data_IF_964332325040
#
_entry.id   IF_964332325040
#
_cell.length_a   1.000
_cell.length_b   1.000
_cell.length_c   1.000
_cell.angle_alpha   90.00
_cell.angle_beta   90.00
_cell.angle_gamma   90.00
#
_symmetry.space_group_name_H-M   'P 1'
#
loop_
_entity.id
_entity.type
_entity.pdbx_description
1 polymer ?
#
# COMPACT_ATOMS: atom_id res chain seq x y z
N UNK A 1 15.20 14.85 -10.51
CA UNK A 1 14.87 13.82 -10.31
C UNK A 1 13.68 14.31 -10.65
N UNK A 2 13.04 13.19 -12.16
CA UNK A 2 11.69 13.41 -12.46
C UNK A 2 10.47 12.87 -11.44
N UNK A 3 9.46 13.21 -11.45
CA UNK A 3 8.64 12.42 -10.40
C UNK A 3 7.38 12.23 -11.51
N UNK A 4 7.22 11.32 -11.31
CA UNK A 4 5.55 10.67 -11.80
C UNK A 4 4.77 9.87 -11.15
N UNK A 5 3.48 10.56 -10.32
CA UNK A 5 2.18 9.92 -10.13
C UNK A 5 3.13 9.88 -8.60
N UNK A 6 4.02 10.78 -8.25
CA UNK A 6 3.97 10.68 -6.33
C UNK A 6 5.27 10.03 -6.46
N UNK A 7 5.85 9.39 -7.15
CA UNK A 7 7.41 8.35 -7.50
C UNK A 7 8.02 8.90 -7.86
N UNK A 8 9.33 9.04 -7.00
CA UNK A 8 10.83 9.33 -7.66
C UNK A 8 11.46 8.42 -8.67
N UNK A 9 12.01 8.78 -10.04
CA UNK A 9 12.25 8.00 -10.54
C UNK A 9 13.72 8.34 -10.84
N UNK A 10 14.86 6.93 -11.19
CA UNK A 10 15.85 7.38 -11.16
C UNK A 10 16.39 8.03 -12.53
N UNK A 11 16.83 8.95 -12.27
CA UNK A 11 17.09 9.93 -13.54
C UNK A 11 18.16 9.22 -14.70
N UNK A 12 19.51 8.52 -13.85
CA UNK A 12 20.15 8.50 -14.72
C UNK A 12 20.02 6.79 -15.69
N UNK A 13 18.96 6.35 -15.45
CA UNK A 13 18.30 5.59 -16.76
C UNK A 13 17.64 5.91 -17.79
N UNK A 14 17.85 5.21 -18.56
CA UNK A 14 16.99 5.17 -19.59
C UNK A 14 15.26 4.88 -19.12
N UNK A 15 14.25 6.21 -19.78
CA UNK A 15 12.99 6.06 -20.32
C UNK A 15 12.26 4.66 -19.71
N UNK A 16 12.73 3.66 -20.55
CA UNK A 16 11.84 2.31 -20.61
C UNK A 16 12.32 1.81 -19.61
N UNK A 17 13.13 1.87 -18.45
CA UNK A 17 14.14 0.95 -17.67
C UNK A 17 13.50 1.90 -16.37
N UNK A 18 13.55 3.10 -16.24
CA UNK A 18 13.18 4.26 -15.50
C UNK A 18 11.85 3.62 -14.76
N UNK A 19 10.78 3.65 -15.85
CA UNK A 19 9.44 3.60 -15.66
C UNK A 19 8.89 2.62 -14.83
N UNK A 20 9.73 1.39 -14.93
CA UNK A 20 9.65 -0.01 -14.21
C UNK A 20 9.60 -0.24 -12.93
N UNK A 21 10.19 1.10 -12.25
CA UNK A 21 10.04 1.46 -10.60
C UNK A 21 8.25 1.52 -10.28
N UNK A 22 7.83 1.86 -10.84
CA UNK A 22 6.62 1.88 -10.50
C UNK A 22 5.61 0.61 -10.72
N UNK A 23 5.25 0.78 -9.33
CA UNK A 23 4.38 -1.04 -9.20
C UNK A 23 3.45 -1.02 -10.08
N UNK A 24 3.14 -2.04 -11.47
CA UNK A 24 2.11 -2.46 -12.26
C UNK A 24 3.13 -2.05 -13.41
N UNK A 25 4.38 -1.42 -13.81
CA UNK A 25 4.41 -1.29 -14.98
C UNK A 25 5.79 -1.99 -15.29
N UNK A 26 5.57 -3.46 -16.10
CA UNK A 26 6.46 -3.68 -16.73
C UNK A 26 7.39 -3.29 -17.84
N UNK A 27 8.26 -4.19 -18.50
CA UNK A 27 9.19 -3.81 -19.34
C UNK A 27 8.26 -3.66 -20.65
N UNK A 28 7.23 -4.48 -21.44
CA UNK A 28 6.26 -4.53 -21.95
C UNK A 28 5.88 -3.24 -21.60
N UNK A 29 4.92 -2.91 -21.00
CA UNK A 29 3.61 -2.09 -20.36
C UNK A 29 4.82 -0.25 -20.63
N UNK A 30 6.44 -0.12 -20.13
CA UNK A 30 6.87 0.76 -20.43
C UNK A 30 7.33 0.80 -21.58
N UNK A 31 7.82 0.13 -22.41
CA UNK A 31 7.71 0.49 -24.17
C UNK A 31 6.18 0.61 -24.93
N UNK A 32 5.23 0.11 -24.34
CA UNK A 32 4.04 0.43 -25.22
C UNK A 32 3.86 2.26 -24.46
N UNK A 33 4.06 2.71 -23.74
CA UNK A 33 3.67 3.55 -23.16
C UNK A 33 5.08 4.69 -23.46
N UNK A 34 6.51 4.34 -24.17
CA UNK A 34 6.87 5.19 -24.78
C UNK A 34 6.83 5.13 -26.31
N UNK A 35 6.26 4.36 -26.76
CA UNK A 35 5.98 4.52 -28.47
C UNK A 35 4.76 5.20 -28.33
N UNK A 36 3.77 5.35 -27.31
CA UNK A 36 2.41 6.22 -27.30
C UNK A 36 2.78 7.30 -27.40
N UNK A 37 3.75 7.68 -26.20
CA UNK A 37 4.74 8.94 -26.08
C UNK A 37 4.99 9.71 -26.51
N UNK A 38 5.63 8.88 -27.87
CA UNK A 38 6.42 9.21 -28.89
C UNK A 38 7.37 9.76 -28.30
N UNK A 39 8.02 8.87 -27.36
CA UNK A 39 9.53 9.39 -26.75
C UNK A 39 10.58 8.68 -27.52
N UNK A 40 11.97 9.07 -27.68
CA UNK A 40 12.66 7.98 -28.22
C UNK A 40 13.34 7.56 -27.00
N UNK A 41 13.26 5.74 -26.48
CA UNK A 41 13.42 5.00 -25.72
C UNK A 41 14.95 4.83 -25.26
N UNK A 42 15.99 5.28 -26.65
CA UNK A 42 17.28 6.09 -25.73
C UNK A 42 17.79 7.26 -25.01
N UNK A 43 16.48 8.05 -24.68
CA UNK A 43 16.52 9.04 -24.08
C UNK A 43 17.32 8.89 -22.67
N UNK A 44 17.37 9.18 -21.35
CA UNK A 44 17.79 9.09 -19.73
C UNK A 44 16.60 9.67 -19.82
N UNK A 45 15.75 9.62 -18.84
CA UNK A 45 14.85 10.06 -17.40
C UNK A 45 14.93 11.55 -16.91
N UNK A 46 16.55 12.03 -16.86
CA UNK A 46 16.65 13.49 -16.71
C UNK A 46 16.66 14.50 -17.49
N UNK A 47 16.81 13.77 -18.88
CA UNK A 47 16.32 14.46 -20.09
C UNK A 47 14.85 14.86 -20.51
N UNK A 48 14.57 14.08 -19.85
CA UNK A 48 12.77 14.34 -20.08
C UNK A 48 12.56 15.73 -19.94
N UNK A 49 11.25 16.46 -21.52
CA UNK A 49 10.66 17.70 -21.28
C UNK A 49 10.05 17.66 -19.97
N UNK A 50 8.72 18.82 -19.35
CA UNK A 50 7.95 18.90 -18.65
C UNK A 50 7.00 18.53 -19.44
N UNK A 51 6.47 18.76 -21.22
CA UNK A 51 5.25 18.19 -21.50
C UNK A 51 5.90 16.94 -21.95
N UNK A 52 6.82 15.58 -22.06
CA UNK A 52 7.28 14.71 -22.11
C UNK A 52 6.52 13.59 -21.08
N UNK A 53 6.82 14.50 -20.02
CA UNK A 53 6.43 13.76 -18.32
C UNK A 53 5.17 14.22 -18.38
N UNK A 54 3.99 15.12 -18.16
CA UNK A 54 3.15 15.04 -18.17
C UNK A 54 2.14 13.75 -19.14
N UNK A 55 2.38 13.98 -20.57
CA UNK A 55 1.67 13.08 -21.03
C UNK A 55 2.32 11.40 -21.06
N UNK A 56 3.27 11.30 -20.65
CA UNK A 56 3.62 9.75 -19.44
C UNK A 56 2.92 10.02 -18.46
N UNK A 57 2.48 10.74 -17.31
CA UNK A 57 1.41 10.80 -16.41
C UNK A 57 -0.14 10.84 -16.77
N UNK A 58 -0.45 11.02 -17.84
CA UNK A 58 -1.69 11.02 -18.29
C UNK A 58 -2.07 9.57 -18.88
N UNK A 59 -1.18 9.48 -19.88
CA UNK A 59 -1.02 7.96 -20.47
C UNK A 59 -1.05 6.79 -19.23
N UNK A 60 -0.61 7.25 -17.96
CA UNK A 60 -0.17 5.78 -17.11
C UNK A 60 -2.03 6.46 -16.11
N UNK A 61 -2.30 7.33 -16.14
CA UNK A 61 -3.75 7.68 -15.16
C UNK A 61 -4.64 6.55 -16.13
N UNK A 62 -4.87 7.31 -17.20
CA UNK A 62 -5.76 6.46 -17.96
C UNK A 62 -5.96 5.19 -18.32
N UNK A 63 -4.65 4.78 -18.70
CA UNK A 63 -4.67 3.20 -19.30
C UNK A 63 -4.47 1.83 -18.18
N UNK A 64 -4.11 2.44 -16.84
CA UNK A 64 -3.71 1.34 -16.00
C UNK A 64 -3.86 1.38 -14.29
N UNK A 65 -4.08 0.71 -14.13
CA UNK A 65 -3.96 0.25 -12.45
C UNK A 65 -2.49 0.66 -11.62
N UNK A 66 -2.54 1.41 -11.14
CA UNK A 66 -1.25 1.58 -10.62
C UNK A 66 -0.85 1.49 -9.16
N UNK A 67 0.21 1.41 -8.52
CA UNK A 67 0.61 1.29 -7.08
C UNK A 67 -0.39 1.40 -5.93
N UNK A 68 -0.75 2.03 -5.62
CA UNK A 68 -2.28 1.77 -4.09
C UNK A 68 -3.29 1.14 -4.87
N UNK A 69 -3.85 1.33 -5.91
CA UNK A 69 -4.86 0.56 -6.09
C UNK A 69 -4.77 -0.86 -6.80
N UNK A 70 -3.79 -1.09 -7.25
CA UNK A 70 -3.37 -1.85 -7.76
C UNK A 70 -2.64 -3.52 -6.45
N UNK A 71 -2.26 -2.37 -5.58
CA UNK A 71 -2.20 -3.16 -4.08
C UNK A 71 -3.19 -3.67 -3.26
N UNK A 72 -3.92 -2.50 -3.61
CA UNK A 72 -5.03 -2.82 -2.64
C UNK A 72 -5.90 -3.45 -3.65
N UNK A 73 -6.08 -3.56 -4.59
CA UNK A 73 -7.21 -4.54 -5.50
C UNK A 73 -6.50 -6.15 -5.36
N UNK A 74 -5.16 -6.25 -5.64
CA UNK A 74 -4.65 -7.99 -5.06
C UNK A 74 -4.94 -8.23 -3.56
N UNK A 75 -4.80 -7.28 -2.44
CA UNK A 75 -5.13 -7.64 -1.48
C UNK A 75 -6.50 -7.54 -0.68
N UNK A 76 -7.39 -6.97 -1.62
CA UNK A 76 -9.15 -7.54 -1.68
C UNK A 76 -9.40 -8.93 -2.34
N UNK A 77 -8.53 -8.83 -3.39
CA UNK A 77 -8.98 -10.13 -4.02
C UNK A 77 -8.50 -10.98 -3.44
N UNK A 78 -7.28 -11.32 -2.28
CA UNK A 78 -6.85 -12.16 -1.45
C UNK A 78 -7.65 -12.38 0.20
N UNK A 79 -8.23 -11.20 -0.22
CA UNK A 79 -9.23 -11.24 1.32
C UNK A 79 -10.64 -12.19 0.96
N UNK A 80 -11.01 -11.61 -0.17
CA UNK A 80 -12.45 -12.22 -0.44
C UNK A 80 -11.72 -13.83 -0.36
N UNK A 81 -10.98 -14.51 -1.18
CA UNK A 81 -11.06 -15.96 -1.06
C UNK A 81 -10.86 -16.58 0.60
N UNK A 82 -10.11 -15.33 1.13
CA UNK A 82 -9.83 -16.20 2.67
C UNK A 82 -11.87 -16.24 3.21
N UNK A 83 -12.51 -15.01 3.17
CA UNK A 83 -13.39 -14.88 3.38
C UNK A 83 -14.88 -15.94 3.38
N UNK A 84 -14.59 -16.19 1.99
CA UNK A 84 -15.55 -17.17 1.55
C UNK A 84 -14.90 -18.95 1.81
N UNK A 85 -13.56 -18.96 2.17
CA UNK A 85 -13.07 -19.93 3.02
C UNK A 85 -12.59 -21.49 1.65
N UNK A 86 -12.43 -20.78 0.40
CA UNK A 86 -11.97 -21.29 -0.94
C UNK A 86 -10.50 -22.13 -0.13
N UNK A 87 -10.46 -23.68 -0.64
CA UNK A 87 -8.87 -24.43 -0.09
C UNK A 87 -7.72 -22.93 -0.60
N UNK A 88 -7.88 -22.11 -1.76
CA UNK A 88 -7.09 -21.32 -2.27
C UNK A 88 -7.38 -20.12 -0.86
N UNK A 89 -7.50 -19.74 -0.14
CA UNK A 89 -8.28 -18.83 0.66
C UNK A 89 -7.48 -19.50 1.95
N UNK A 90 -7.85 -20.79 2.59
CA UNK A 90 -7.12 -21.59 3.84
C UNK A 90 -5.07 -21.69 3.51
N UNK A 91 -5.25 -21.72 2.18
CA UNK A 91 -3.44 -22.17 1.63
C UNK A 91 -2.82 -20.32 2.22
N UNK A 92 -3.64 -19.01 1.61
CA UNK A 92 -3.40 -17.71 1.71
C UNK A 92 -3.09 -17.90 3.33
N UNK A 93 -4.51 -18.36 4.47
CA UNK A 93 -4.24 -17.84 5.44
C UNK A 93 -3.14 -18.47 6.27
N UNK A 94 -2.64 -19.92 5.78
CA UNK A 94 -2.06 -20.93 6.74
C UNK A 94 -0.24 -20.36 6.00
N UNK A 95 0.17 -19.59 4.82
CA UNK A 95 1.17 -19.16 4.89
C UNK A 95 1.93 -20.06 4.16
N UNK A 96 1.05 -20.94 3.21
CA UNK A 96 1.47 -21.93 2.21
C UNK A 96 1.41 -21.69 0.92
N UNK A 97 2.43 -22.52 -0.16
CA UNK A 97 1.35 -22.48 -1.59
C UNK A 97 0.69 -22.66 -2.17
N UNK A 98 0.13 -21.90 -2.70
CA UNK A 98 -1.28 -22.22 -3.24
C UNK A 98 -1.32 -22.92 -4.70
N UNK A 99 -0.66 -22.96 -5.43
CA UNK A 99 -0.44 -23.95 -6.75
C UNK A 99 -0.07 -24.92 -6.77
N UNK A 100 -0.59 -25.72 -5.65
CA UNK A 100 -0.37 -27.74 -5.50
C UNK A 100 1.41 -27.46 -5.62
N UNK A 101 2.22 -26.92 -4.77
CA UNK A 101 3.54 -27.10 -4.86
C UNK A 101 3.91 -28.02 -3.78
N UNK A 102 4.91 -28.98 -3.45
CA UNK A 102 5.33 -29.93 -2.67
C UNK A 102 5.81 -28.97 -1.53
N UNK A 103 4.91 -29.03 -0.10
CA UNK A 103 5.37 -28.48 0.82
C UNK A 103 6.51 -29.03 1.73
N UNK A 104 6.52 -30.55 1.87
CA UNK A 104 7.29 -31.14 2.28
C UNK A 104 9.06 -30.77 2.65
N UNK A 105 9.49 -30.32 1.51
CA UNK A 105 10.83 -29.54 1.30
C UNK A 105 11.01 -28.35 1.24
N UNK A 106 10.82 -27.96 -0.07
CA UNK A 106 10.83 -27.03 -0.60
C UNK A 106 9.64 -25.60 -0.64
N UNK A 107 9.52 -24.82 0.46
CA UNK A 107 8.32 -23.13 0.19
C UNK A 107 8.69 -22.49 0.67
N UNK A 108 9.86 -22.42 1.13
CA UNK A 108 10.56 -21.03 1.93
C UNK A 108 10.58 -19.98 1.35
N UNK A 109 10.32 -19.19 0.18
CA UNK A 109 9.66 -18.42 0.04
C UNK A 109 8.12 -17.88 0.62
N UNK A 110 7.57 -18.79 0.72
CA UNK A 110 6.13 -18.36 0.80
C UNK A 110 5.94 -18.57 2.94
N UNK A 111 6.64 -20.06 3.51
CA UNK A 111 7.09 -20.06 4.63
C UNK A 111 7.52 -19.34 5.39
N UNK A 112 8.52 -18.33 4.85
CA UNK A 112 9.77 -17.74 5.64
C UNK A 112 11.08 -18.39 6.07
N UNK A 113 12.07 -17.61 6.99
CA UNK A 113 13.01 -18.02 7.57
C UNK A 113 12.87 -19.90 7.85
N UNK A 114 14.19 -19.98 7.97
CA UNK A 114 13.80 -21.60 8.79
C UNK A 114 14.09 -21.16 10.06
N UNK A 115 12.82 -21.53 11.03
CA UNK A 115 12.46 -21.35 11.93
C UNK A 115 13.51 -22.44 13.45
N UNK A 116 14.01 -22.27 13.89
CA UNK A 116 15.00 -23.50 14.66
C UNK A 116 14.27 -23.62 15.60
N UNK A 117 13.60 -24.83 15.77
CA UNK A 117 13.38 -25.17 17.09
C UNK A 117 14.60 -25.60 17.78
N UNK A 118 14.34 -24.77 19.57
CA UNK A 118 15.12 -25.23 20.10
C UNK A 118 16.93 -25.60 19.98
N UNK A 119 17.56 -24.25 19.78
CA UNK A 119 19.12 -24.52 19.69
C UNK A 119 18.96 -22.55 20.34
N UNK A 120 18.19 -23.09 21.34
CA UNK A 120 19.69 -21.83 22.42
C UNK A 120 20.50 -22.29 23.00
N UNK A 121 21.44 -21.95 22.37
CA UNK A 121 23.00 -22.22 22.82
C UNK A 121 23.79 -20.92 23.71
N UNK A 122 23.70 -21.33 25.10
CA UNK A 122 24.14 -20.68 25.78
C UNK A 122 23.12 -20.04 27.29
N UNK A 123 23.31 -20.46 28.55
CA UNK A 123 22.35 -20.34 29.52
C UNK A 123 21.84 -18.73 29.72
N UNK A 124 22.90 -17.75 28.99
CA UNK A 124 22.51 -16.15 28.95
C UNK A 124 21.42 -15.76 28.56
N UNK A 125 21.55 -16.84 26.98
CA UNK A 125 20.51 -16.23 25.58
C UNK A 125 18.99 -16.62 26.34
N UNK A 126 19.12 -17.78 27.06
CA UNK A 126 17.84 -17.98 27.59
C UNK A 126 16.97 -17.29 28.70
N UNK A 127 18.14 -16.78 29.65
CA UNK A 127 17.52 -15.36 30.61
C UNK A 127 16.92 -14.28 29.64
N UNK A 128 17.14 -13.65 28.39
CA UNK A 128 16.68 -12.46 27.53
C UNK A 128 15.55 -13.09 27.40
N UNK A 129 14.98 -13.78 26.73
CA UNK A 129 14.35 -14.79 26.30
C UNK A 129 12.99 -14.95 27.31
N UNK A 130 13.57 -15.07 28.33
CA UNK A 130 12.56 -15.07 29.22
C UNK A 130 12.07 -13.68 30.39
N UNK A 131 13.07 -13.16 30.22
CA UNK A 131 12.85 -11.45 30.98
C UNK A 131 11.72 -10.67 29.17
N UNK A 132 11.92 -11.00 28.51
CA UNK A 132 10.80 -9.82 27.15
C UNK A 132 9.46 -10.95 27.52
N UNK A 133 8.73 -11.74 28.04
CA UNK A 133 7.37 -12.12 28.14
C UNK A 133 7.11 -12.53 29.36
N UNK A 134 6.45 -11.24 29.92
CA UNK A 134 4.88 -11.20 30.04
C UNK A 134 4.53 -9.48 30.44
N UNK A 135 5.05 -8.64 29.53
CA UNK A 135 4.50 -7.17 29.84
C UNK A 135 3.42 -6.78 28.84
N UNK A 136 4.05 -7.07 27.79
CA UNK A 136 3.22 -6.20 26.45
C UNK A 136 1.87 -6.59 25.90
N UNK A 137 1.68 -7.89 26.82
CA UNK A 137 0.17 -8.09 26.08
C UNK A 137 -0.81 -7.66 27.74
N UNK A 138 -0.83 -7.38 28.35
CA UNK A 138 -2.02 -6.45 29.20
C UNK A 138 -2.11 -5.04 28.77
N UNK A 139 -1.39 -4.10 27.82
CA UNK A 139 -2.08 -3.17 28.23
C UNK A 139 -2.62 -2.56 27.15
N UNK A 140 -2.86 -3.15 26.07
CA UNK A 140 -4.41 -2.69 24.44
C UNK A 140 -5.81 -3.50 24.93
N UNK A 141 -6.38 -3.87 25.89
CA UNK A 141 -7.13 -4.74 26.21
C UNK A 141 -8.11 -3.81 27.31
N UNK A 142 -7.96 -2.30 27.59
CA UNK A 142 -8.24 -1.74 28.94
C UNK A 142 -8.47 -0.42 28.25
N UNK A 143 -9.27 -0.25 26.94
CA UNK A 143 -10.00 1.23 26.74
C UNK A 143 -11.16 0.93 25.95
N UNK A 144 -11.87 0.80 26.91
CA UNK A 144 -13.45 1.09 26.30
C UNK A 144 -14.38 0.22 27.10
N UNK A 145 -15.33 1.17 28.07
CA UNK A 145 -16.65 0.66 28.25
C UNK A 145 -17.41 1.55 27.93
N UNK A 146 -18.57 0.83 26.91
CA UNK A 146 -19.96 1.80 26.50
C UNK A 146 -20.60 2.00 27.58
N UNK A 147 -21.00 3.11 27.88
CA UNK A 147 -22.70 3.82 28.33
C UNK A 147 -23.72 4.36 27.70
N UNK A 148 -24.52 3.00 26.98
CA UNK A 148 -25.74 3.53 26.52
C UNK A 148 -26.89 4.03 27.50
N UNK A 149 -27.38 5.55 26.96
CA UNK A 149 -28.50 5.34 27.76
C UNK A 149 -29.75 7.11 26.53
N UNK A 150 -30.50 6.50 26.17
CA UNK A 150 -31.67 6.94 26.01
C UNK A 150 -31.93 8.53 24.89
N UNK A 151 -32.59 8.75 23.65
CA UNK A 151 -33.11 9.17 23.22
C UNK A 151 -34.57 9.44 24.32
N UNK A 152 -35.25 10.63 24.13
CA UNK A 152 -36.81 10.86 23.26
C UNK A 152 -36.43 12.44 22.87
N UNK A 153 -36.87 13.48 21.74
CA UNK A 153 -37.74 14.20 20.92
C UNK A 153 -37.60 15.07 22.06
N UNK A 154 -37.17 16.92 21.31
CA UNK A 154 -38.52 17.55 20.82
C UNK A 154 -38.16 18.87 19.93
N UNK A 155 -38.37 18.97 19.05
CA UNK A 155 -38.64 20.31 18.41
C UNK A 155 -37.33 21.61 18.35
N UNK A 156 -37.35 21.79 16.70
CA UNK A 156 -36.45 23.40 16.20
C UNK A 156 -38.48 24.46 16.72
N UNK A 157 -38.03 25.27 16.23
CA UNK A 157 -36.92 26.11 15.44
C UNK A 157 -36.79 27.21 16.12
N UNK A 158 -35.92 28.25 15.36
CA UNK A 158 -36.04 29.16 14.95
C UNK A 158 -34.79 30.48 14.50
N UNK A 159 -34.54 30.60 12.86
CA UNK A 159 -33.83 31.90 12.48
C UNK A 159 -33.48 32.79 13.48
N UNK A 160 -32.34 33.37 12.40
CA UNK A 160 -31.58 34.53 12.50
C UNK A 160 -30.49 34.45 11.36
N UNK A 161 -30.18 34.80 10.37
CA UNK A 161 -30.67 35.61 9.49
C UNK A 161 -29.08 36.13 9.40
N UNK A 162 -28.03 37.09 9.00
CA UNK A 162 -27.26 37.34 8.16
C UNK A 162 -27.81 38.58 8.32
N UNK A 163 -26.84 40.11 8.56
CA UNK A 163 -26.14 40.59 7.12
C UNK A 163 -24.94 41.29 7.09
N UNK A 164 -23.80 40.65 6.24
CA UNK A 164 -22.92 41.94 5.61
C UNK A 164 -23.34 43.38 5.54
N UNK A 165 -22.64 44.41 6.20
CA UNK A 165 -22.78 45.51 5.21
C UNK A 165 -21.01 46.58 5.67
N UNK A 166 -20.67 46.82 4.36
CA UNK A 166 -19.74 47.30 4.10
C UNK A 166 -19.44 48.95 4.86
N UNK A 167 -18.42 49.73 5.33
CA UNK A 167 -18.05 50.91 4.87
C UNK A 167 -17.02 51.38 5.71
N UNK A 168 -15.49 51.80 5.42
CA UNK A 168 -14.83 52.82 4.63
C UNK A 168 -14.49 53.78 6.10
N UNK A 169 -13.02 53.80 5.88
CA UNK A 169 -12.32 54.94 6.38
C UNK A 169 -12.04 55.74 7.82
N UNK A 170 -10.99 56.13 8.04
CA UNK A 170 -9.92 57.32 8.90
C UNK A 170 -9.33 56.30 10.14
N UNK A 171 -8.63 56.28 10.80
CA UNK A 171 -7.16 57.13 10.56
C UNK A 171 -6.30 56.50 10.81
#
# INVERSE_FOLDING_TARGET
>A
MPKIIGIDIPGKKRVEYSLRYIYGVGLSRAQAIVRQAQIDPAKRADALTGEELTRITNLLQDGYVLEGDLRREVAQNIRRLISIGSYRGVRHRKGLPVRGQRTHTNARTRKGVRKTVGVVRGKEARAAVKSEAPAEAKAKTAAAPVKAAAAPAKAEPKAKVEPKAKAEAKT
#
